data_IF_732594278298
#
_entry.id   IF_732594278298
#
_cell.length_a   1.000
_cell.length_b   1.000
_cell.length_c   1.000
_cell.angle_alpha   90.00
_cell.angle_beta   90.00
_cell.angle_gamma   90.00
#
_symmetry.space_group_name_H-M   'P 1'
#
loop_
_entity.id
_entity.type
_entity.pdbx_description
1 polymer ?
#
# COMPACT_ATOMS: atom_id res chain seq x y z
N UNK A 1 11.11 -9.86 -31.23
CA UNK A 1 11.64 -10.29 -29.51
C UNK A 1 11.95 -8.70 -28.97
N UNK A 2 11.26 -9.08 -27.77
CA UNK A 2 11.55 -7.61 -26.69
C UNK A 2 12.58 -7.78 -25.63
N UNK A 3 13.71 -7.08 -25.81
CA UNK A 3 14.37 -7.26 -24.75
C UNK A 3 14.08 -6.92 -23.06
N UNK A 4 14.49 -7.82 -22.58
CA UNK A 4 13.92 -7.49 -21.27
C UNK A 4 14.48 -6.63 -20.83
N UNK A 5 14.00 -5.04 -20.48
CA UNK A 5 14.58 -3.77 -19.80
C UNK A 5 15.34 -4.46 -19.10
N UNK A 6 16.53 -3.64 -19.30
CA UNK A 6 17.48 -3.98 -18.62
C UNK A 6 16.77 -3.49 -17.51
N UNK A 7 17.20 -4.31 -16.01
CA UNK A 7 16.53 -4.69 -14.97
C UNK A 7 17.84 -2.49 -14.15
N UNK A 8 16.66 -1.39 -14.16
CA UNK A 8 17.48 -0.31 -13.66
C UNK A 8 17.59 -0.37 -12.24
N UNK A 9 18.31 -0.62 -11.76
CA UNK A 9 18.77 -1.13 -10.40
C UNK A 9 18.80 -0.20 -9.46
N UNK A 10 19.43 0.50 -10.44
CA UNK A 10 19.79 2.61 -9.76
C UNK A 10 18.15 2.83 -9.49
N UNK A 11 17.38 2.97 -9.95
CA UNK A 11 15.66 3.18 -10.28
C UNK A 11 15.37 2.68 -8.82
N UNK A 12 15.50 1.11 -8.86
CA UNK A 12 14.76 0.10 -8.32
C UNK A 12 15.37 0.66 -6.65
N UNK A 13 16.30 0.90 -6.45
CA UNK A 13 17.15 1.05 -5.39
C UNK A 13 16.38 2.32 -4.90
N UNK A 14 16.91 3.18 -5.52
CA UNK A 14 16.10 4.91 -5.09
C UNK A 14 14.81 4.79 -4.36
N UNK A 15 13.81 4.15 -5.23
CA UNK A 15 12.39 3.56 -4.73
C UNK A 15 12.38 2.75 -2.94
N UNK A 16 13.03 1.45 -3.67
CA UNK A 16 13.14 1.37 -2.09
C UNK A 16 13.73 1.92 -0.89
N UNK A 17 14.81 2.38 -1.07
CA UNK A 17 14.93 3.71 -0.22
C UNK A 17 14.58 4.60 -0.14
N UNK A 18 13.25 4.97 -0.89
CA UNK A 18 12.94 6.30 -0.24
C UNK A 18 11.25 5.64 0.35
N UNK A 19 11.04 4.40 -0.02
CA UNK A 19 10.03 3.72 0.50
C UNK A 19 10.07 3.01 2.06
N UNK A 20 11.46 3.11 2.26
CA UNK A 20 11.92 2.31 3.45
C UNK A 20 11.56 3.81 4.50
N UNK A 21 12.48 4.86 4.40
CA UNK A 21 12.25 5.89 4.65
C UNK A 21 10.82 6.65 5.09
N UNK A 22 9.88 6.76 4.20
CA UNK A 22 8.64 6.93 4.34
C UNK A 22 8.06 6.08 5.24
N UNK A 23 8.00 4.84 5.26
CA UNK A 23 8.03 3.64 6.13
C UNK A 23 8.00 4.15 7.78
N UNK A 24 9.67 4.09 8.24
CA UNK A 24 10.12 4.71 9.21
C UNK A 24 9.11 5.96 9.36
N UNK A 25 9.53 6.63 8.63
CA UNK A 25 8.67 7.68 9.09
C UNK A 25 7.45 7.97 9.68
N UNK A 26 6.64 7.25 8.80
CA UNK A 26 5.23 6.85 9.33
C UNK A 26 5.21 5.87 10.63
N UNK A 27 6.05 4.89 11.00
CA UNK A 27 6.13 4.49 12.22
C UNK A 27 6.55 5.53 13.40
N UNK A 28 7.77 6.10 13.44
CA UNK A 28 8.04 7.24 14.02
C UNK A 28 6.85 8.02 14.52
N UNK A 29 6.45 8.68 13.40
CA UNK A 29 5.59 9.86 13.94
C UNK A 29 3.99 8.94 14.25
N UNK A 30 3.54 7.75 14.18
CA UNK A 30 3.02 6.95 14.99
C UNK A 30 3.45 7.41 16.68
N UNK A 31 4.54 6.43 16.82
CA UNK A 31 5.07 6.27 18.20
C UNK A 31 5.43 7.94 18.74
N UNK A 32 5.86 8.68 18.23
CA UNK A 32 5.98 10.06 18.56
C UNK A 32 4.21 10.88 19.19
N UNK A 33 3.07 10.67 18.04
CA UNK A 33 1.80 11.33 18.57
C UNK A 33 1.21 10.72 19.24
N UNK A 34 1.46 9.33 19.74
CA UNK A 34 0.94 8.47 20.46
C UNK A 34 0.74 9.30 22.20
N UNK A 35 2.00 9.71 22.47
CA UNK A 35 1.88 10.23 24.10
C UNK A 35 1.17 11.86 23.85
N UNK A 36 0.96 12.69 23.10
CA UNK A 36 0.00 13.69 22.97
C UNK A 36 -1.47 13.58 22.50
N UNK A 37 -1.73 12.60 21.83
CA UNK A 37 -2.85 11.77 21.61
C UNK A 37 -4.04 12.30 22.60
N UNK A 38 -5.55 13.03 22.37
CA UNK A 38 -6.79 12.90 23.56
C UNK A 38 -7.16 11.82 23.99
N UNK A 39 -7.66 11.31 24.91
CA UNK A 39 -7.99 10.58 25.64
C UNK A 39 -9.55 10.49 24.90
N UNK A 40 -10.83 11.58 24.94
CA UNK A 40 -11.56 11.60 24.44
C UNK A 40 -12.17 11.00 22.67
N UNK A 41 -12.78 10.17 22.52
CA UNK A 41 -13.35 10.30 21.46
C UNK A 41 -13.80 11.29 20.87
N UNK A 42 -13.55 11.51 19.53
CA UNK A 42 -14.64 12.71 18.72
C UNK A 42 -16.07 11.62 17.94
N UNK A 43 -17.39 12.67 18.31
CA UNK A 43 -18.58 12.02 17.77
C UNK A 43 -18.12 11.58 16.29
N UNK A 44 -18.27 10.55 16.07
CA UNK A 44 -19.03 9.87 14.39
C UNK A 44 -19.88 9.28 14.31
N UNK A 45 -20.27 9.30 12.75
CA UNK A 45 -21.86 9.41 12.85
C UNK A 45 -22.16 7.59 12.37
N UNK A 46 -21.28 7.27 12.23
CA UNK A 46 -21.32 5.42 12.41
C UNK A 46 -21.47 5.05 13.90
N UNK A 47 -20.23 5.83 14.77
CA UNK A 47 -20.23 5.07 15.89
C UNK A 47 -21.46 5.63 16.80
N UNK A 48 -22.59 6.40 16.39
CA UNK A 48 -23.48 6.88 17.00
C UNK A 48 -24.44 5.53 16.90
N UNK A 49 -24.57 5.16 15.65
CA UNK A 49 -25.66 4.13 14.81
C UNK A 49 -25.24 2.82 15.62
N UNK A 50 -23.75 2.29 15.06
CA UNK A 50 -23.49 1.48 15.55
C UNK A 50 -22.44 0.76 16.84
N UNK A 51 -22.35 0.36 17.90
CA UNK A 51 -21.94 -0.28 18.79
C UNK A 51 -20.51 -1.03 18.85
N UNK A 52 -19.33 -0.46 18.92
CA UNK A 52 -17.99 -1.41 19.16
C UNK A 52 -18.19 -2.77 18.64
N UNK A 53 -17.65 -3.13 17.72
CA UNK A 53 -17.31 -4.73 17.95
C UNK A 53 -15.95 -5.31 17.41
N UNK A 54 -15.56 -6.06 18.77
CA UNK A 54 -14.14 -6.31 18.59
C UNK A 54 -13.43 -7.14 17.71
N UNK A 55 -14.33 -8.06 17.25
CA UNK A 55 -14.46 -9.04 16.23
C UNK A 55 -13.92 -8.11 15.06
N UNK A 56 -14.48 -7.08 14.75
CA UNK A 56 -14.30 -6.95 13.74
C UNK A 56 -13.03 -6.04 12.96
N UNK A 57 -11.87 -6.21 14.20
CA UNK A 57 -10.43 -5.63 13.67
C UNK A 57 -9.53 -6.85 13.62
N UNK A 58 -10.02 -8.13 14.13
CA UNK A 58 -9.28 -9.27 12.93
C UNK A 58 -9.84 -9.44 12.29
N UNK A 59 -11.05 -9.02 11.40
CA UNK A 59 -11.26 -9.41 10.42
C UNK A 59 -10.99 -8.69 9.52
N UNK A 60 -10.60 -7.07 9.53
CA UNK A 60 -10.19 -6.03 8.97
C UNK A 60 -8.64 -6.16 8.77
N UNK A 61 -7.82 -6.81 9.75
CA UNK A 61 -6.21 -7.08 9.45
C UNK A 61 -5.79 -8.46 9.21
N UNK A 62 -7.07 -9.19 8.96
CA UNK A 62 -6.87 -10.52 7.70
C UNK A 62 -7.02 -9.99 6.41
N UNK A 63 -8.19 -9.54 6.25
CA UNK A 63 -8.92 -9.18 5.17
C UNK A 63 -7.13 -8.38 4.58
N UNK A 64 -7.37 -7.45 5.24
CA UNK A 64 -5.62 -6.47 4.67
C UNK A 64 -4.85 -7.45 4.14
N UNK A 65 -4.51 -8.30 5.04
CA UNK A 65 -3.28 -9.48 5.24
C UNK A 65 -3.26 -10.14 3.47
N UNK A 66 -4.49 -10.24 3.04
CA UNK A 66 -5.21 -10.95 2.43
C UNK A 66 -5.00 -10.36 1.09
N UNK A 67 -5.63 -9.22 0.74
CA UNK A 67 -5.27 -7.78 0.05
C UNK A 67 -3.48 -7.65 -0.04
N UNK A 68 -2.82 -7.72 0.67
CA UNK A 68 -1.86 -7.31 0.61
C UNK A 68 -0.96 -8.61 -0.38
N UNK A 69 -0.65 -9.89 0.52
CA UNK A 69 -0.70 -11.03 -0.69
C UNK A 69 -0.95 -11.37 -1.60
N UNK A 70 -2.38 -11.20 -2.33
CA UNK A 70 -2.64 -10.66 -3.41
C UNK A 70 -1.92 -10.00 -4.49
N UNK A 71 -2.01 -8.80 -3.67
CA UNK A 71 -1.27 -7.71 -4.54
C UNK A 71 0.33 -8.18 -5.39
N UNK A 72 0.92 -8.68 -3.98
CA UNK A 72 2.53 -9.03 -3.87
C UNK A 72 2.42 -10.17 -4.96
N UNK A 73 1.33 -11.45 -5.16
CA UNK A 73 1.42 -12.41 -5.61
C UNK A 73 1.36 -12.27 -7.46
N UNK A 74 0.45 -10.90 -7.77
CA UNK A 74 0.59 -10.12 -8.74
C UNK A 74 1.96 -9.68 -9.56
N UNK A 75 2.52 -9.14 -8.44
CA UNK A 75 3.40 -7.97 -8.77
C UNK A 75 4.51 -9.06 -9.12
N UNK A 76 4.70 -10.61 -8.13
CA UNK A 76 6.00 -11.41 -8.54
C UNK A 76 5.69 -11.95 -9.92
N UNK A 77 4.23 -12.67 -10.80
CA UNK A 77 4.15 -13.01 -11.48
C UNK A 77 4.20 -12.52 -12.85
N UNK A 78 3.92 -11.06 -12.51
CA UNK A 78 3.59 -10.15 -13.83
C UNK A 78 5.37 -10.59 -14.82
N UNK A 79 5.05 -10.23 -16.25
CA UNK A 79 5.80 -10.12 -17.58
C UNK A 79 7.09 -9.17 -17.09
N UNK A 80 6.27 -7.69 -16.82
CA UNK A 80 7.18 -6.80 -16.30
C UNK A 80 7.14 -6.40 -14.79
N UNK A 81 7.73 -7.91 -14.37
CA UNK A 81 7.57 -7.79 -12.23
C UNK A 81 8.68 -6.46 -12.07
N UNK A 82 9.99 -6.12 -12.65
CA UNK A 82 10.63 -5.05 -12.33
C UNK A 82 9.70 -3.63 -12.44
N UNK A 83 9.62 -3.33 -13.64
CA UNK A 83 8.75 -2.33 -13.49
C UNK A 83 7.16 -2.29 -12.77
N UNK A 84 6.71 -3.06 -12.82
CA UNK A 84 5.35 -3.20 -11.96
C UNK A 84 5.90 -3.10 -10.21
N UNK A 85 6.83 -3.49 -9.91
CA UNK A 85 7.51 -3.41 -8.05
C UNK A 85 7.61 -2.19 -8.12
N UNK A 86 8.63 -1.36 -8.99
CA UNK A 86 8.91 0.03 -8.98
C UNK A 86 7.95 1.12 -8.90
N UNK A 87 6.43 0.55 -9.73
CA UNK A 87 5.74 1.49 -9.85
C UNK A 87 4.85 1.64 -8.58
N UNK A 88 4.54 0.22 -8.15
CA UNK A 88 3.44 0.13 -6.65
C UNK A 88 4.62 0.38 -5.78
N UNK A 89 5.93 -0.19 -4.91
CA UNK A 89 6.49 0.59 -4.34
C UNK A 89 6.36 2.01 -4.21
N UNK A 90 6.87 2.92 -5.39
CA UNK A 90 7.11 4.37 -5.09
C UNK A 90 5.57 4.47 -5.04
N UNK A 91 4.50 4.07 -5.33
CA UNK A 91 2.99 5.13 -5.07
C UNK A 91 2.78 4.60 -3.20
N UNK A 92 3.01 3.29 -2.91
CA UNK A 92 3.50 3.23 -1.46
C UNK A 92 4.02 4.35 -0.98
N UNK A 93 5.45 4.30 -1.06
CA UNK A 93 6.10 5.55 -0.62
C UNK A 93 5.87 6.60 -0.32
N UNK A 94 4.87 7.13 -1.99
CA UNK A 94 4.21 8.82 -1.54
C UNK A 94 2.97 8.74 -0.38
N UNK A 95 2.41 7.33 -0.19
CA UNK A 95 0.96 7.23 0.51
C UNK A 95 1.55 7.61 1.93
N UNK A 96 2.45 6.72 2.62
CA UNK A 96 3.40 6.50 3.73
C UNK A 96 3.56 8.09 3.76
N UNK A 97 4.84 9.06 2.47
CA UNK A 97 5.20 10.02 3.36
C UNK A 97 3.82 11.15 3.08
N UNK A 98 2.59 11.14 2.51
CA UNK A 98 1.29 11.60 3.20
C UNK A 98 0.71 11.59 4.27
N UNK A 99 0.47 10.38 4.64
CA UNK A 99 0.25 9.88 6.07
C UNK A 99 1.14 10.30 7.39
N UNK A 100 2.12 10.60 7.22
CA UNK A 100 3.43 11.08 8.07
C UNK A 100 3.54 12.36 8.31
N UNK A 101 3.42 13.04 6.92
CA UNK A 101 3.13 14.45 7.20
C UNK A 101 1.71 14.82 8.00
N UNK A 102 0.67 13.70 7.52
CA UNK A 102 -0.84 14.28 7.90
C UNK A 102 -0.74 13.73 9.43
N UNK A 103 -0.30 12.81 10.02
CA UNK A 103 -0.26 12.42 11.38
C UNK A 103 0.17 13.39 12.15
N UNK A 104 1.14 13.75 11.78
CA UNK A 104 2.35 14.70 12.60
C UNK A 104 1.88 16.62 12.39
N UNK A 105 0.97 16.84 11.29
CA UNK A 105 0.15 17.79 11.28
C UNK A 105 -1.19 18.19 12.30
N UNK A 106 -1.77 16.79 12.31
CA UNK A 106 -3.15 17.13 13.41
C UNK A 106 -3.30 15.60 13.62
N UNK A 107 -3.38 15.60 15.21
CA UNK A 107 -3.72 14.26 15.50
C UNK A 107 -5.13 13.99 16.28
N UNK A 108 -5.70 12.74 16.08
CA UNK A 108 -6.50 12.29 16.21
C UNK A 108 -7.17 11.91 17.42
N UNK A 109 -8.14 11.64 18.24
CA UNK A 109 -7.47 11.14 19.80
C UNK A 109 -8.42 9.32 19.23
N UNK A 110 -8.15 8.23 19.76
CA UNK A 110 -8.51 7.07 19.66
C UNK A 110 -10.61 6.99 19.94
N UNK A 111 -10.95 6.42 18.79
CA UNK A 111 -12.35 5.95 19.02
C UNK A 111 -13.02 5.11 19.97
N UNK A 112 -12.09 3.96 20.63
CA UNK A 112 -12.45 3.12 21.52
C UNK A 112 -13.33 3.36 22.67
N UNK A 113 -14.39 2.81 22.97
CA UNK A 113 -14.79 3.15 24.26
C UNK A 113 -14.26 3.21 25.24
N UNK A 114 -13.40 2.10 25.63
CA UNK A 114 -11.95 2.10 26.68
C UNK A 114 -10.53 1.88 26.40
N UNK A 115 -10.40 3.30 25.99
CA UNK A 115 -9.29 3.81 25.68
C UNK A 115 -7.69 3.21 26.50
N UNK A 116 -8.46 3.70 28.07
CA UNK A 116 -7.10 2.66 29.08
C UNK A 116 -7.00 1.19 29.15
N UNK A 117 -7.65 0.69 28.54
CA UNK A 117 -7.73 -0.93 27.81
C UNK A 117 -7.12 -1.19 27.07
N UNK A 118 -6.92 -0.93 26.10
CA UNK A 118 -6.36 -1.30 24.60
C UNK A 118 -4.85 -0.32 24.06
N UNK A 119 -5.31 1.17 24.29
CA UNK A 119 -3.91 1.86 24.68
C UNK A 119 -2.75 1.84 25.57
N UNK A 120 -1.68 2.06 25.14
CA UNK A 120 -0.58 1.93 26.27
C UNK A 120 -0.44 2.78 26.85
N UNK A 121 -0.13 3.56 28.31
CA UNK A 121 -0.12 4.53 28.71
C UNK A 121 1.10 5.59 28.54
N UNK A 122 0.45 6.97 28.47
CA UNK A 122 1.43 7.84 27.59
C UNK A 122 2.65 8.05 28.28
N UNK A 123 3.96 8.30 28.05
CA UNK A 123 5.04 8.60 28.98
C UNK A 123 4.65 10.12 29.48
N UNK A 124 4.69 10.38 30.66
CA UNK A 124 5.21 12.03 31.38
C UNK A 124 6.23 12.76 30.90
N UNK A 125 7.28 12.43 30.75
CA UNK A 125 8.39 12.81 29.52
C UNK A 125 8.58 12.22 28.22
N UNK A 126 9.37 12.58 27.76
CA UNK A 126 9.91 12.05 26.43
C UNK A 126 10.90 11.69 26.63
N UNK A 127 11.03 10.16 26.59
CA UNK A 127 12.27 9.50 26.22
C UNK A 127 12.33 8.47 25.52
N UNK A 128 14.11 8.67 24.60
CA UNK A 128 14.50 8.65 23.33
C UNK A 128 14.61 6.95 23.49
N UNK A 129 14.70 6.59 24.54
CA UNK A 129 14.92 5.04 24.68
C UNK A 129 13.54 4.40 24.09
N UNK A 130 12.35 5.19 25.03
CA UNK A 130 11.17 4.18 25.08
C UNK A 130 10.81 4.37 23.21
N UNK A 131 10.91 5.66 22.62
CA UNK A 131 10.87 6.13 21.58
C UNK A 131 11.23 5.01 20.78
N UNK A 132 12.10 4.63 20.58
CA UNK A 132 13.17 4.02 19.66
C UNK A 132 12.44 2.67 19.91
N UNK A 133 12.14 1.75 21.33
CA UNK A 133 11.62 0.76 20.98
C UNK A 133 10.34 0.63 20.58
N UNK A 134 9.71 1.76 20.74
CA UNK A 134 7.86 1.56 20.24
C UNK A 134 8.03 1.80 18.66
N UNK A 135 9.19 2.24 18.22
CA UNK A 135 9.32 2.62 16.92
C UNK A 135 9.48 1.07 16.24
N UNK A 136 10.76 0.29 16.79
CA UNK A 136 10.70 -0.82 16.47
C UNK A 136 10.15 -1.51 16.62
N UNK A 137 9.13 -1.78 17.75
CA UNK A 137 8.21 -2.81 17.78
C UNK A 137 7.22 -3.05 16.75
N UNK A 138 6.79 -1.42 16.08
CA UNK A 138 5.91 -1.56 15.07
C UNK A 138 6.44 -2.28 13.79
N UNK A 139 7.69 -1.81 13.56
CA UNK A 139 8.60 -2.19 12.37
C UNK A 139 8.42 -3.38 12.35
N UNK A 140 8.76 -4.61 13.67
CA UNK A 140 8.69 -5.85 13.46
C UNK A 140 7.64 -6.15 13.05
N UNK A 141 6.16 -6.02 13.74
CA UNK A 141 4.65 -6.25 13.38
C UNK A 141 4.07 -5.56 11.93
N UNK A 142 5.36 -5.00 11.12
CA UNK A 142 4.92 -4.61 9.98
C UNK A 142 3.15 -3.82 10.19
N UNK A 143 3.30 -3.05 11.36
CA UNK A 143 1.79 -2.47 11.52
C UNK A 143 0.86 -3.36 12.18
N UNK A 144 0.83 -4.49 11.83
CA UNK A 144 -0.08 -5.43 12.54
C UNK A 144 -0.53 -4.99 13.81
N UNK A 145 -1.70 -5.06 14.29
CA UNK A 145 -2.18 -4.69 15.25
C UNK A 145 -2.91 -6.33 16.59
N UNK A 146 -1.56 -6.75 17.12
CA UNK A 146 -1.87 -7.70 18.23
C UNK A 146 -2.99 -7.67 18.74
N UNK A 147 -4.31 -8.31 19.12
CA UNK A 147 -5.62 -8.42 19.87
C UNK A 147 -5.42 -8.31 21.18
N UNK A 148 -4.28 -9.30 21.66
CA UNK A 148 -3.79 -9.55 23.30
C UNK A 148 -2.91 -8.60 23.86
N UNK A 149 -2.29 -7.63 22.96
CA UNK A 149 -1.68 -6.50 23.52
C UNK A 149 -1.82 -5.26 23.50
N UNK A 150 -1.42 -4.35 24.47
CA UNK A 150 -2.19 -2.89 24.13
C UNK A 150 -1.01 -2.16 23.35
N UNK A 151 -1.49 -1.67 22.06
CA UNK A 151 -1.10 -0.76 20.96
C UNK A 151 -0.99 0.70 20.89
N UNK A 152 -0.20 1.08 20.15
CA UNK A 152 -0.22 2.35 20.08
C UNK A 152 -1.45 3.05 19.54
N UNK A 153 -2.27 4.17 20.53
CA UNK A 153 -3.10 4.72 19.68
C UNK A 153 -2.97 6.05 19.11
N UNK A 154 -3.73 6.68 18.73
CA UNK A 154 -3.65 7.92 17.78
C UNK A 154 -3.33 7.69 16.00
N UNK A 155 -3.04 6.55 15.56
CA UNK A 155 -3.09 5.98 14.45
C UNK A 155 -4.81 6.26 13.94
N UNK A 156 -5.09 7.16 13.53
CA UNK A 156 -6.43 7.52 13.08
C UNK A 156 -6.43 9.05 12.07
N UNK A 157 -5.62 9.29 11.62
CA UNK A 157 -5.50 10.09 10.45
C UNK A 157 -4.71 9.56 9.41
N UNK A 158 -5.43 9.15 8.28
CA UNK A 158 -4.91 8.72 7.01
C UNK A 158 -5.12 6.78 7.02
N UNK A 159 -5.80 5.92 6.78
CA UNK A 159 -5.57 4.85 7.55
C UNK A 159 -4.78 3.55 6.64
N UNK A 160 -3.77 3.13 7.06
CA UNK A 160 -2.65 2.51 6.84
C UNK A 160 -3.33 1.23 6.06
N UNK A 161 -4.12 0.74 6.97
CA UNK A 161 -4.96 -0.90 6.46
C UNK A 161 -5.48 -0.62 5.08
N UNK A 162 -6.39 0.88 5.45
CA UNK A 162 -7.19 1.07 4.01
C UNK A 162 -6.78 1.54 3.24
N UNK A 163 -5.24 2.06 3.18
CA UNK A 163 -4.54 2.53 1.98
C UNK A 163 -4.35 1.13 1.03
N UNK A 164 -3.77 -0.16 2.12
CA UNK A 164 -2.87 -1.04 1.46
C UNK A 164 -4.28 -2.14 0.89
N UNK A 165 -5.09 -1.62 1.35
CA UNK A 165 -6.44 -2.61 0.90
C UNK A 165 -7.39 -1.82 -0.30
N UNK A 166 -7.25 -0.34 -0.36
CA UNK A 166 -7.54 0.11 -1.62
C UNK A 166 -6.12 0.12 -2.73
N UNK A 167 -5.10 0.33 -2.52
CA UNK A 167 -4.33 0.27 -3.31
C UNK A 167 -3.97 -1.27 -4.05
N UNK A 168 -4.28 -2.32 -3.05
CA UNK A 168 -4.02 -3.93 -3.91
C UNK A 168 -5.60 -4.04 -4.52
N UNK A 169 -7.40 -3.56 -4.19
CA UNK A 169 -7.93 -3.18 -4.87
C UNK A 169 -8.02 -2.65 -6.42
N UNK A 170 -6.92 -1.59 -6.36
CA UNK A 170 -6.45 -1.27 -7.97
C UNK A 170 -5.72 -1.79 -8.43
N UNK A 171 -4.41 -2.37 -7.91
CA UNK A 171 -3.23 -2.71 -8.70
C UNK A 171 -3.73 -4.00 -9.43
N UNK A 172 -4.19 -5.24 -8.03
CA UNK A 172 -4.79 -6.53 -8.87
C UNK A 172 -5.48 -6.20 -10.18
N UNK A 173 -6.30 -5.71 -10.25
CA UNK A 173 -7.34 -5.86 -11.60
C UNK A 173 -6.55 -4.86 -12.58
N UNK A 174 -5.65 -4.10 -12.45
CA UNK A 174 -4.94 -3.35 -13.11
C UNK A 174 -4.01 -4.32 -13.75
N UNK A 175 -3.22 -4.92 -13.34
CA UNK A 175 -1.97 -5.80 -13.76
C UNK A 175 -2.28 -7.31 -14.21
N UNK A 176 -3.70 -7.50 -14.08
CA UNK A 176 -4.50 -8.82 -14.48
C UNK A 176 -4.00 -9.03 -15.76
N UNK A 177 -4.13 -10.13 -16.31
CA UNK A 177 -4.59 -10.54 -17.77
C UNK A 177 -6.35 -10.45 -17.82
N UNK A 178 -6.77 -10.21 -19.16
CA UNK A 178 -8.10 -10.32 -19.45
C UNK A 178 -8.82 -11.47 -18.97
N UNK A 179 -8.51 -12.58 -19.57
CA UNK A 179 -9.13 -13.73 -18.88
C UNK A 179 -9.15 -14.14 -17.65
N UNK A 180 -8.43 -13.62 -16.48
CA UNK A 180 -8.69 -13.50 -14.91
C UNK A 180 -9.46 -12.39 -14.57
N UNK A 181 -10.25 -11.40 -15.35
CA UNK A 181 -10.73 -10.37 -15.09
C UNK A 181 -12.02 -10.30 -13.48
N UNK A 182 -12.20 -12.06 -13.68
CA UNK A 182 -13.17 -12.40 -12.77
C UNK A 182 -12.38 -12.29 -11.60
N UNK A 183 -11.16 -12.83 -10.86
CA UNK A 183 -10.44 -12.78 -9.96
C UNK A 183 -10.00 -11.42 -9.80
N UNK A 184 -10.00 -10.46 -10.19
CA UNK A 184 -9.79 -8.93 -9.72
C UNK A 184 -10.83 -8.25 -9.00
N UNK A 185 -12.38 -9.00 -9.17
CA UNK A 185 -13.21 -8.41 -8.43
C UNK A 185 -12.98 -8.66 -6.39
N UNK A 186 -12.62 -10.20 -6.42
CA UNK A 186 -12.29 -10.54 -4.97
C UNK A 186 -11.70 -9.41 -4.08
N UNK A 187 -10.16 -8.74 -4.38
CA UNK A 187 -9.67 -7.97 -3.55
C UNK A 187 -10.74 -6.54 -3.70
N UNK A 188 -11.26 -6.53 -4.60
CA UNK A 188 -12.53 -4.78 -4.66
C UNK A 188 -13.63 -5.32 -3.40
N UNK A 189 -14.22 -6.93 -3.46
CA UNK A 189 -15.43 -7.21 -2.22
C UNK A 189 -14.48 -6.92 -1.32
N UNK A 190 -13.70 -8.02 -1.11
CA UNK A 190 -12.73 -7.39 0.38
C UNK A 190 -12.34 -6.34 0.98
N UNK A 191 -11.86 -5.13 -0.23
CA UNK A 191 -11.56 -4.15 0.23
C UNK A 191 -12.62 -3.38 1.05
N UNK A 192 -14.09 -3.48 0.49
CA UNK A 192 -15.02 -2.69 1.11
C UNK A 192 -15.61 -3.29 2.05
N UNK A 193 -15.46 -5.09 2.37
CA UNK A 193 -15.49 -5.55 3.42
C UNK A 193 -14.73 -5.22 5.06
N UNK A 194 -13.49 -5.32 4.24
CA UNK A 194 -12.57 -4.85 5.48
C UNK A 194 -12.83 -3.03 6.01
N UNK A 195 -13.11 -2.47 5.08
CA UNK A 195 -13.26 -0.85 5.02
C UNK A 195 -14.13 -0.99 6.47
N UNK A 196 -15.41 -1.51 5.89
CA UNK A 196 -16.29 -1.68 6.38
C UNK A 196 -16.20 -2.05 8.10
N UNK A 197 -15.87 -3.36 7.96
CA UNK A 197 -14.72 -3.41 9.50
C UNK A 197 -14.13 -2.81 10.69
N UNK A 198 -13.61 -2.18 9.57
CA UNK A 198 -12.43 -1.03 10.47
C UNK A 198 -13.17 -0.44 11.15
N UNK A 199 -14.45 0.39 9.95
CA UNK A 199 -15.39 1.31 10.81
C UNK A 199 -15.85 0.89 12.48
N UNK A 200 -16.46 -0.32 11.71
CA UNK A 200 -17.21 -0.76 12.89
C UNK A 200 -16.41 -1.28 14.72
N UNK A 201 -14.92 -1.56 13.95
CA UNK A 201 -14.12 -2.20 15.37
C UNK A 201 -13.67 -0.89 15.88
N UNK A 202 -14.25 0.22 15.19
CA UNK A 202 -13.73 1.42 15.97
C UNK A 202 -12.18 2.27 16.28
N UNK A 203 -11.43 1.17 15.23
CA UNK A 203 -10.08 1.25 14.87
C UNK A 203 -9.64 2.50 13.80
N UNK A 204 -10.37 3.08 13.07
CA UNK A 204 -10.56 4.07 12.52
C UNK A 204 -11.51 4.77 12.21
N UNK A 205 -11.78 6.10 12.85
CA UNK A 205 -12.90 7.27 11.98
C UNK A 205 -13.08 6.65 10.66
N UNK A 206 -14.74 7.21 10.66
CA UNK A 206 -14.97 7.06 9.00
C UNK A 206 -14.24 8.43 8.09
N UNK A 207 -14.24 8.96 8.58
CA UNK A 207 -13.68 10.11 7.83
C UNK A 207 -12.08 10.15 7.34
N UNK A 208 -11.33 8.42 8.07
CA UNK A 208 -9.82 8.38 8.29
C UNK A 208 -10.07 7.55 6.88
N UNK A 209 -10.83 6.43 6.69
CA UNK A 209 -11.25 5.39 5.65
C UNK A 209 -11.60 6.49 4.65
N UNK A 210 -12.34 6.83 4.63
CA UNK A 210 -12.72 8.34 3.27
C UNK A 210 -11.67 8.84 2.56
N UNK A 211 -10.94 9.25 3.43
CA UNK A 211 -9.65 10.38 2.98
C UNK A 211 -9.05 9.50 2.29
N UNK A 212 -8.71 8.27 2.92
CA UNK A 212 -7.59 7.16 2.76
C UNK A 212 -7.97 6.61 1.17
N UNK A 213 -9.23 6.03 1.05
CA UNK A 213 -9.68 5.70 -0.49
C UNK A 213 -9.32 6.99 -1.15
N UNK A 214 -10.14 8.01 -0.89
CA UNK A 214 -9.60 9.05 -2.09
C UNK A 214 -7.99 9.56 -2.55
N UNK A 215 -7.43 9.71 -1.09
CA UNK A 215 -6.17 9.61 -2.00
C UNK A 215 -5.31 8.28 -2.35
N UNK A 216 -5.36 7.48 -2.20
CA UNK A 216 -4.89 7.11 -2.97
C UNK A 216 -5.21 6.33 -4.21
N UNK A 217 -6.91 6.05 -4.14
CA UNK A 217 -7.23 6.05 -5.63
C UNK A 217 -6.74 7.03 -6.48
N UNK A 218 -6.76 8.44 -6.08
CA UNK A 218 -5.98 9.50 -6.47
C UNK A 218 -4.99 9.68 -6.95
N UNK A 219 -3.96 9.14 -6.41
CA UNK A 219 -2.11 8.70 -6.45
C UNK A 219 -2.53 7.88 -7.19
N UNK A 220 -2.72 6.48 -6.92
CA UNK A 220 -2.38 5.55 -8.10
C UNK A 220 -3.16 5.72 -9.63
N UNK A 221 -4.89 6.88 -10.04
CA UNK A 221 -4.93 6.92 -11.14
C UNK A 221 -4.50 7.75 -11.58
N UNK A 222 -3.60 9.11 -10.78
CA UNK A 222 -2.58 10.19 -11.40
C UNK A 222 -1.28 9.32 -11.79
N UNK A 223 -0.83 8.60 -11.39
CA UNK A 223 0.91 7.72 -11.73
C UNK A 223 -0.14 7.19 -12.96
N UNK A 224 -0.51 6.22 -12.94
CA UNK A 224 -1.17 5.68 -14.05
C UNK A 224 -1.65 6.23 -15.26
N UNK A 225 -2.36 7.33 -15.25
CA UNK A 225 -2.84 8.72 -16.31
C UNK A 225 -1.11 9.19 -16.82
N UNK A 226 -0.69 9.36 -16.13
CA UNK A 226 0.95 9.82 -16.70
C UNK A 226 1.60 8.94 -17.81
N UNK A 227 1.29 7.27 -17.06
CA UNK A 227 1.92 6.54 -18.07
C UNK A 227 1.65 6.50 -18.99
N UNK A 228 0.25 6.50 -19.00
CA UNK A 228 -0.69 5.98 -20.51
C UNK A 228 -0.59 7.44 -21.32
N UNK A 229 -0.29 8.35 -21.38
CA UNK A 229 0.46 9.21 -21.84
C UNK A 229 1.42 8.77 -23.14
N UNK A 230 1.09 8.19 -24.72
CA UNK A 230 1.90 7.92 -25.55
C UNK A 230 2.76 8.14 -25.77
N UNK A 231 3.29 9.74 -25.68
CA UNK A 231 4.14 10.22 -26.31
C UNK A 231 4.77 11.32 -25.78
N UNK A 232 6.44 11.00 -25.47
CA UNK A 232 7.12 11.57 -24.36
C UNK A 232 6.97 12.90 -24.55
N UNK A 233 6.86 13.75 -25.78
CA UNK A 233 6.89 15.21 -26.16
C UNK A 233 5.78 15.68 -25.69
N UNK A 234 4.22 14.85 -25.51
CA UNK A 234 2.60 15.30 -25.00
C UNK A 234 2.71 14.80 -23.47
N UNK A 235 4.10 13.90 -22.87
CA UNK A 235 3.89 13.83 -21.22
C UNK A 235 4.71 15.47 -20.89
N UNK A 236 5.83 15.75 -21.72
CA UNK A 236 5.93 17.48 -21.41
C UNK A 236 5.40 18.43 -21.72
N UNK A 237 3.91 18.39 -22.44
CA UNK A 237 2.87 19.63 -22.57
C UNK A 237 1.75 19.09 -21.77
N UNK A 238 2.06 18.31 -20.86
CA UNK A 238 0.43 17.99 -20.31
C UNK A 238 0.85 18.99 -18.82
N UNK A 239 -0.51 19.10 -18.22
CA UNK A 239 -0.16 20.25 -16.71
C UNK A 239 0.44 19.50 -16.15
N UNK A 240 0.28 17.69 -16.18
CA UNK A 240 0.64 17.01 -15.31
C UNK A 240 2.17 17.42 -14.46
N UNK A 241 3.08 17.51 -15.73
CA UNK A 241 4.43 17.75 -15.48
C UNK A 241 4.35 18.74 -14.09
N UNK A 242 3.66 19.95 -14.12
CA UNK A 242 3.94 20.74 -13.13
C UNK A 242 4.25 20.48 -11.77
N UNK A 243 3.49 19.14 -11.46
CA UNK A 243 3.57 18.81 -10.23
C UNK A 243 4.78 18.24 -9.85
N UNK A 244 5.12 18.31 -8.84
CA UNK A 244 7.06 17.63 -8.29
C UNK A 244 6.59 16.36 -8.58
N UNK A 245 5.93 15.57 -8.17
CA UNK A 245 5.43 14.02 -7.88
C UNK A 245 5.43 13.31 -9.67
N UNK A 246 5.02 14.09 -10.59
CA UNK A 246 4.99 13.93 -11.79
C UNK A 246 6.46 13.96 -12.75
N UNK A 247 7.84 14.83 -11.75
CA UNK A 247 8.80 15.12 -12.44
C UNK A 247 9.42 13.84 -12.29
N UNK A 248 9.70 13.50 -10.69
CA UNK A 248 10.14 11.69 -10.40
C UNK A 248 9.48 10.55 -11.12
N UNK A 249 8.32 11.19 -11.68
CA UNK A 249 7.66 9.33 -12.13
C UNK A 249 8.00 9.35 -13.65
N UNK A 250 8.28 10.83 -14.43
CA UNK A 250 8.77 11.08 -15.55
C UNK A 250 10.68 10.44 -15.52
N UNK A 251 11.12 10.63 -14.84
CA UNK A 251 12.56 9.98 -14.37
C UNK A 251 12.48 8.77 -14.35
N UNK A 252 11.70 8.17 -13.56
CA UNK A 252 11.34 6.85 -13.09
C UNK A 252 10.77 5.56 -14.68
N UNK A 253 10.13 6.52 -15.23
CA UNK A 253 9.38 5.77 -16.52
C UNK A 253 10.00 6.16 -17.89
N UNK A 254 11.60 7.15 -17.99
CA UNK A 254 11.98 7.58 -18.92
C UNK A 254 12.68 6.37 -20.11
N UNK A 255 12.65 5.10 -19.55
CA UNK A 255 13.06 4.13 -20.48
C UNK A 255 12.07 3.13 -20.23
N UNK A 256 10.54 2.92 -20.24
CA UNK A 256 9.69 2.13 -20.37
C UNK A 256 8.80 2.42 -21.20
N UNK A 257 8.49 1.72 -21.78
CA UNK A 257 7.87 1.30 -23.43
C UNK A 257 6.37 2.25 -22.84
N UNK A 258 5.72 3.38 -24.07
CA UNK A 258 4.63 4.49 -23.30
C UNK A 258 3.53 3.52 -23.63
N UNK A 259 2.22 4.22 -22.79
CA UNK A 259 1.00 3.15 -23.26
C UNK A 259 0.79 2.06 -22.01
N UNK A 260 -0.10 1.54 -21.96
CA UNK A 260 -0.70 0.16 -21.22
C UNK A 260 -0.28 -0.73 -21.94
N UNK A 261 0.72 -1.95 -20.64
CA UNK A 261 1.10 -2.78 -21.06
C UNK A 261 -0.02 -4.11 -21.20
N UNK A 262 0.37 -4.93 -22.53
CA UNK A 262 -0.63 -6.26 -22.62
C UNK A 262 -0.24 -7.01 -20.73
N UNK A 263 -0.73 -7.04 -19.82
CA UNK A 263 -0.88 -7.73 -19.12
C UNK A 263 -0.57 -9.39 -19.45
N UNK A 264 0.57 -9.93 -19.23
CA UNK A 264 0.58 -11.26 -19.29
C UNK A 264 1.26 -11.57 -17.91
N UNK A 265 1.23 -12.75 -17.46
CA UNK A 265 1.44 -13.55 -15.83
C UNK A 265 2.48 -14.66 -16.57
N UNK A 266 3.37 -14.45 -15.82
CA UNK A 266 4.86 -15.30 -16.29
C UNK A 266 4.82 -16.02 -14.82
N UNK A 267 4.52 -17.72 -14.96
CA UNK A 267 5.09 -18.41 -14.43
C UNK A 267 6.17 -18.82 -13.91
N UNK A 268 7.29 -18.79 -12.98
CA UNK A 268 8.59 -19.43 -13.29
C UNK A 268 8.74 -20.55 -13.64
N UNK A 269 7.76 -21.64 -12.83
CA UNK A 269 7.78 -23.42 -13.13
C UNK A 269 7.57 -23.58 -14.62
N UNK A 270 6.70 -22.98 -15.36
CA UNK A 270 6.73 -23.31 -16.34
C UNK A 270 7.42 -23.08 -17.99
N UNK A 271 8.32 -22.20 -17.18
CA UNK A 271 9.64 -21.81 -18.62
C UNK A 271 10.73 -22.67 -18.39
N UNK A 272 10.83 -23.66 -16.91
CA UNK A 272 11.11 -24.83 -16.81
C UNK A 272 10.92 -25.84 -18.01
N UNK A 273 9.86 -26.08 -17.84
CA UNK A 273 9.02 -26.90 -18.57
C UNK A 273 9.02 -26.86 -20.02
N UNK A 274 8.74 -25.45 -20.58
CA UNK A 274 8.92 -25.03 -22.02
C UNK A 274 10.60 -24.86 -22.65
N UNK A 275 11.74 -24.78 -21.55
CA UNK A 275 13.09 -25.02 -22.47
C UNK A 275 13.40 -26.51 -22.29
N UNK A 276 13.08 -26.90 -21.21
CA UNK A 276 13.30 -28.54 -21.29
C UNK A 276 12.25 -29.23 -22.90
N UNK A 277 11.33 -29.10 -22.79
CA UNK A 277 10.77 -29.42 -24.12
C UNK A 277 11.28 -28.87 -25.19
N UNK A 278 11.86 -27.58 -25.54
CA UNK A 278 12.70 -27.11 -26.47
C UNK A 278 13.81 -27.75 -26.78
N UNK A 279 14.41 -28.29 -25.78
CA UNK A 279 15.33 -28.84 -25.73
C UNK A 279 15.37 -30.76 -25.89
N UNK A 280 14.40 -31.31 -25.93
CA UNK A 280 14.31 -32.27 -26.09
C UNK A 280 13.36 -32.27 -27.23
N UNK A 281 13.05 -31.67 -28.07
CA UNK A 281 12.65 -31.29 -29.62
C UNK A 281 13.69 -31.03 -30.84
N UNK A 282 14.78 -30.21 -29.71
CA UNK A 282 15.68 -29.94 -30.75
C UNK A 282 16.76 -31.52 -30.58
N UNK A 283 16.86 -32.46 -29.36
CA UNK A 283 17.54 -33.66 -29.51
C UNK A 283 16.57 -34.75 -30.60
N UNK A 284 15.21 -34.53 -30.72
CA UNK A 284 14.83 -35.55 -31.68
C UNK A 284 14.77 -34.94 -33.09
N UNK A 285 15.52 -33.85 -33.32
CA UNK A 285 15.67 -33.36 -34.70
C UNK A 285 17.07 -34.08 -35.10
N UNK A 286 17.96 -34.46 -34.25
CA UNK A 286 19.60 -34.70 -34.58
C UNK A 286 19.63 -35.95 -34.62
N UNK A 287 18.89 -37.19 -34.47
CA UNK A 287 19.13 -38.16 -35.19
C UNK A 287 18.77 -38.97 -37.02
#
# INVERSE_FOLDING_TARGET
MGCEPLAEVHKLIFVVIFLVCSAISNWAALAYIHDFVGKQPLPDIVFSIVPEQGWALEVGDNVATICSASMIVIMALHKYRVVVIRRILFIIGVLYCMRSLSLLCTQLPSGYSQNNQRCRAPLPHFDLATFIQRTLNQIVQIGLQDPNKKMLCGDLLFSGHTLIMVLSSLTVPYYLPRRLRLLGWIPRVLSWLGMTCMIISRTHYTVDVIFAYWITTGVFMLYHAYCEIDSYPDRLKSSLKSLWLMKVVGWLEANVDPGRFENELLFPMLRRNKKNAKYELLMDECI
#
